data_IF_759113562446
#
_entry.id   IF_759113562446
#
_cell.length_a   1.000
_cell.length_b   1.000
_cell.length_c   1.000
_cell.angle_alpha   90.00
_cell.angle_beta   90.00
_cell.angle_gamma   90.00
#
_symmetry.space_group_name_H-M   'P 1'
#
loop_
_entity.id
_entity.type
_entity.pdbx_description
1 polymer ?
#
# COMPACT_ATOMS: atom_id res chain seq x y z
N UNK A 1 18.99 12.58 11.25
CA UNK A 1 20.12 12.98 12.52
C UNK A 1 21.15 14.39 12.71
N UNK A 2 21.90 14.48 12.07
CA UNK A 2 22.56 15.35 11.76
C UNK A 2 22.13 16.77 11.56
N UNK A 3 21.30 16.94 11.59
CA UNK A 3 20.05 18.27 11.12
C UNK A 3 19.75 18.50 12.47
N UNK A 4 19.57 17.62 13.25
CA UNK A 4 18.97 17.98 14.71
C UNK A 4 19.74 17.31 15.27
N UNK A 5 20.97 16.91 15.05
CA UNK A 5 21.84 16.37 16.32
C UNK A 5 21.55 14.96 17.19
N UNK A 6 20.72 14.32 17.00
CA UNK A 6 20.72 13.29 17.20
C UNK A 6 20.92 12.16 16.71
N UNK A 7 21.20 11.05 17.66
CA UNK A 7 22.08 10.07 17.29
C UNK A 7 21.17 9.10 16.40
N UNK A 8 21.73 8.53 14.96
CA UNK A 8 20.68 7.92 14.09
C UNK A 8 19.88 6.85 14.52
N UNK A 9 20.57 5.84 15.54
CA UNK A 9 19.77 5.00 16.40
C UNK A 9 18.51 5.17 17.33
N UNK A 10 18.26 6.28 17.69
CA UNK A 10 17.71 6.98 18.67
C UNK A 10 16.35 7.92 17.09
N UNK A 11 16.95 8.64 16.43
CA UNK A 11 16.27 8.49 15.18
C UNK A 11 15.18 7.47 14.51
N UNK A 12 16.02 5.98 14.20
CA UNK A 12 15.14 5.14 13.57
C UNK A 12 14.34 4.41 14.67
N UNK A 13 15.33 4.33 15.78
CA UNK A 13 13.63 4.10 17.10
C UNK A 13 12.63 5.03 16.62
N UNK A 14 12.38 6.34 17.36
CA UNK A 14 11.90 7.18 16.98
C UNK A 14 10.58 7.05 15.99
N UNK A 15 11.28 7.10 14.77
CA UNK A 15 10.57 6.84 13.70
C UNK A 15 9.79 5.30 13.22
N UNK A 16 10.32 4.41 14.11
CA UNK A 16 9.96 3.16 14.34
C UNK A 16 8.64 3.09 15.59
N UNK A 17 8.54 3.83 16.51
CA UNK A 17 7.46 3.80 16.94
C UNK A 17 6.20 4.63 16.49
N UNK A 18 6.65 5.82 15.84
CA UNK A 18 5.70 6.52 15.12
C UNK A 18 4.70 5.47 14.40
N UNK A 19 6.00 4.72 13.42
CA UNK A 19 5.02 3.66 12.55
C UNK A 19 4.25 3.24 13.01
N UNK A 20 4.27 2.58 14.25
CA UNK A 20 3.54 1.77 14.74
C UNK A 20 2.32 2.12 15.60
N UNK A 21 2.42 3.17 15.70
CA UNK A 21 1.22 3.96 16.03
C UNK A 21 0.54 4.35 14.64
N UNK A 22 0.82 4.84 13.79
CA UNK A 22 0.25 4.84 12.65
C UNK A 22 -0.41 3.77 11.86
N UNK A 23 0.12 2.91 12.23
CA UNK A 23 -0.40 1.15 11.69
C UNK A 23 -1.64 0.83 12.76
N UNK A 24 -1.23 1.42 13.73
CA UNK A 24 -2.57 0.42 14.82
C UNK A 24 -3.71 1.68 14.28
N UNK A 25 -3.27 3.01 14.13
CA UNK A 25 -4.92 3.69 13.66
C UNK A 25 -5.36 3.47 12.01
N UNK A 26 -4.75 3.16 11.37
CA UNK A 26 -4.63 1.89 10.09
C UNK A 26 -5.67 1.58 9.95
N UNK A 27 -5.10 -0.03 11.22
CA UNK A 27 -5.71 -1.29 10.93
C UNK A 27 -7.21 -0.94 11.49
N UNK A 28 -7.25 0.07 12.61
CA UNK A 28 -8.36 0.21 13.61
C UNK A 28 -9.44 1.15 12.12
N UNK A 29 -9.32 2.18 11.34
CA UNK A 29 -9.88 2.66 10.16
C UNK A 29 -10.09 1.66 9.10
N UNK A 30 -9.38 0.03 8.78
CA UNK A 30 -9.78 -0.50 8.05
C UNK A 30 -11.01 -1.31 7.39
N UNK A 31 -11.69 -1.45 8.72
CA UNK A 31 -13.00 -2.25 8.49
C UNK A 31 -13.75 -1.18 7.81
N UNK A 32 -13.50 0.18 7.65
CA UNK A 32 -14.68 0.93 6.86
C UNK A 32 -14.50 0.90 5.33
N UNK A 33 -16.00 0.36 4.71
CA UNK A 33 -16.48 0.25 3.08
C UNK A 33 -15.88 1.07 2.70
N UNK A 34 -15.49 1.45 1.40
CA UNK A 34 -15.59 2.58 0.50
C UNK A 34 -16.63 2.88 0.03
N UNK A 35 -17.53 3.97 0.22
CA UNK A 35 -18.73 4.30 -0.53
C UNK A 35 -17.73 4.83 -1.80
N UNK A 36 -18.76 4.74 -3.35
CA UNK A 36 -18.46 5.74 -4.06
C UNK A 36 -17.26 4.86 -5.22
N UNK A 37 -16.96 5.37 -6.47
CA UNK A 37 -16.07 5.00 -7.27
C UNK A 37 -14.19 4.40 -6.28
N UNK A 38 -13.56 3.69 -6.61
CA UNK A 38 -12.17 3.34 -6.11
C UNK A 38 -11.43 3.40 -7.20
N UNK A 39 -10.04 4.46 -6.68
CA UNK A 39 -9.20 3.92 -7.85
C UNK A 39 -8.22 2.92 -7.35
N UNK A 40 -7.49 2.33 -8.19
CA UNK A 40 -6.76 1.05 -7.63
C UNK A 40 -5.46 1.14 -8.14
N UNK A 41 -4.23 1.09 -7.83
CA UNK A 41 -3.05 1.40 -8.19
C UNK A 41 -2.04 0.40 -7.43
N UNK A 42 -1.33 0.18 -8.44
CA UNK A 42 0.21 -0.92 -8.19
C UNK A 42 1.47 -0.48 -7.62
N UNK A 43 1.81 -0.72 -7.01
CA UNK A 43 3.26 0.13 -7.24
C UNK A 43 4.41 -1.02 -6.42
N UNK A 44 5.63 -1.23 -6.79
CA UNK A 44 6.39 -2.12 -6.46
C UNK A 44 7.58 -1.94 -5.94
N UNK A 45 7.91 -1.92 -4.46
CA UNK A 45 8.78 -1.52 -3.54
C UNK A 45 9.81 -2.24 -3.51
N UNK A 46 11.24 -1.86 -3.15
CA UNK A 46 12.35 -2.94 -3.12
C UNK A 46 13.28 -3.17 -4.45
N UNK A 47 13.84 -4.52 -4.23
CA UNK A 47 14.82 -4.74 -4.95
C UNK A 47 16.09 -3.90 -5.70
N UNK A 48 16.24 -4.24 -4.01
CA UNK A 48 18.09 -2.99 -4.22
C UNK A 48 18.72 -4.73 -5.27
N UNK A 49 18.64 -4.59 -6.48
CA UNK A 49 19.74 -5.52 -7.15
C UNK A 49 20.25 -4.51 -8.57
N UNK A 50 21.37 -5.16 -9.14
CA UNK A 50 21.92 -4.95 -10.80
C UNK A 50 21.09 -5.60 -11.41
N UNK A 51 20.31 -5.14 -12.38
CA UNK A 51 19.42 -6.36 -13.26
C UNK A 51 18.31 -5.60 -13.70
N UNK A 52 17.45 -6.72 -14.37
CA UNK A 52 15.96 -6.12 -14.50
C UNK A 52 15.65 -5.42 -13.78
N UNK A 53 14.96 -4.29 -14.18
CA UNK A 53 14.01 -3.17 -13.96
C UNK A 53 12.85 -3.34 -14.52
N UNK A 54 11.44 -2.66 -14.04
CA UNK A 54 10.18 -2.47 -13.80
C UNK A 54 9.42 -4.05 -13.32
N UNK A 55 7.85 -3.91 -13.93
CA UNK A 55 7.40 -5.16 -13.50
C UNK A 55 7.50 -6.72 -13.40
N UNK A 56 7.77 -7.37 -12.24
CA UNK A 56 8.19 -8.72 -12.56
C UNK A 56 9.85 -9.33 -12.25
N UNK A 57 10.26 -7.53 -11.85
CA UNK A 57 11.57 -8.14 -11.05
C UNK A 57 11.70 -8.95 -9.44
N UNK A 58 12.76 -9.83 -9.63
CA UNK A 58 12.70 -10.29 -8.14
C UNK A 58 13.01 -9.55 -6.68
N UNK A 59 12.40 -9.96 -6.00
CA UNK A 59 12.89 -9.24 -4.76
C UNK A 59 11.88 -7.87 -4.72
N UNK A 60 10.91 -8.01 -4.84
CA UNK A 60 9.84 -6.57 -5.14
C UNK A 60 8.65 -7.22 -4.33
N UNK A 61 8.48 -6.00 -3.45
CA UNK A 61 7.28 -6.43 -2.55
C UNK A 61 6.09 -5.47 -3.14
N UNK A 62 5.49 -5.98 -4.03
CA UNK A 62 3.89 -5.74 -4.44
C UNK A 62 3.19 -4.99 -3.42
N UNK A 63 2.60 -3.82 -3.60
CA UNK A 63 1.66 -2.86 -3.00
C UNK A 63 0.57 -2.29 -3.40
N UNK A 64 -0.80 -3.16 -2.84
CA UNK A 64 -1.85 -2.66 -3.80
C UNK A 64 -2.44 -1.13 -3.06
N UNK A 65 -3.17 -0.61 -3.71
CA UNK A 65 -3.30 0.75 -2.89
C UNK A 65 -4.91 0.96 -3.81
N UNK A 66 -5.67 1.28 -2.83
CA UNK A 66 -6.92 1.56 -3.11
C UNK A 66 -7.23 2.87 -2.44
N UNK A 67 -7.38 3.66 -3.50
CA UNK A 67 -7.72 5.04 -3.05
C UNK A 67 -9.26 5.50 -3.14
N UNK A 68 -9.40 5.91 -1.99
CA UNK A 68 -10.57 6.89 -2.41
C UNK A 68 -10.84 8.19 -2.98
N UNK A 69 -11.13 8.90 -3.97
CA UNK A 69 -11.39 10.15 -4.54
C UNK A 69 -11.42 10.84 -3.43
N UNK A 70 -10.98 12.37 -3.44
CA UNK A 70 -10.66 12.94 -2.33
C UNK A 70 -10.69 12.28 -0.37
N UNK A 71 -9.64 11.76 -0.29
CA UNK A 71 -9.24 11.24 0.92
C UNK A 71 -8.20 10.39 1.53
N UNK A 72 -8.66 9.11 1.98
CA UNK A 72 -8.12 8.11 2.68
C UNK A 72 -7.14 7.06 1.34
N UNK A 73 -6.55 6.61 1.43
CA UNK A 73 -5.69 5.65 0.71
C UNK A 73 -5.47 4.06 1.44
N UNK A 74 -5.76 3.27 1.14
CA UNK A 74 -6.05 2.10 1.53
C UNK A 74 -4.50 1.27 1.16
N UNK A 75 -3.89 1.06 1.47
CA UNK A 75 -2.67 -0.11 0.94
C UNK A 75 -2.74 -1.32 1.62
N UNK A 76 -2.45 -2.64 0.38
CA UNK A 76 -2.35 -3.86 0.91
C UNK A 76 -1.14 -4.44 0.46
N UNK A 77 0.26 -5.19 1.36
CA UNK A 77 0.71 -5.98 0.45
C UNK A 77 0.51 -7.22 0.17
N UNK A 78 0.44 -7.67 -1.21
CA UNK A 78 0.06 -8.68 -2.15
C UNK A 78 1.21 -9.60 -2.89
N UNK A 79 1.19 -10.67 -2.51
CA UNK A 79 2.16 -11.55 -3.36
C UNK A 79 2.18 -11.17 -4.73
N UNK A 80 1.03 -10.65 -5.39
CA UNK A 80 0.92 -11.17 -7.11
C UNK A 80 0.21 -10.05 -7.19
N UNK A 81 0.35 -9.56 -8.32
CA UNK A 81 -0.57 -8.55 -9.01
C UNK A 81 -1.64 -9.48 -9.74
N UNK A 82 -2.08 -10.49 -9.93
CA UNK A 82 -3.04 -11.35 -10.35
C UNK A 82 -4.32 -10.94 -9.61
N UNK A 83 -5.55 -10.96 -10.98
CA UNK A 83 -7.17 -10.74 -10.53
C UNK A 83 -7.44 -11.72 -9.34
N UNK A 84 -7.00 -12.80 -9.35
CA UNK A 84 -7.70 -13.67 -8.37
C UNK A 84 -6.84 -13.29 -6.72
N UNK A 85 -6.21 -13.06 -6.76
CA UNK A 85 -5.31 -12.18 -5.57
C UNK A 85 -5.88 -11.14 -4.98
N UNK A 86 -6.14 -9.56 -6.16
CA UNK A 86 -6.92 -9.06 -6.41
C UNK A 86 -8.33 -8.43 -5.82
N UNK A 87 -9.08 -9.20 -6.33
CA UNK A 87 -10.56 -9.09 -6.37
C UNK A 87 -11.28 -9.57 -5.18
N UNK A 88 -10.86 -10.36 -4.10
CA UNK A 88 -10.86 -10.57 -2.88
C UNK A 88 -10.93 -9.40 -2.32
N UNK A 89 -9.78 -8.58 -2.31
CA UNK A 89 -9.43 -7.52 -1.27
C UNK A 89 -10.11 -6.17 -1.79
N UNK A 90 -10.40 -6.15 -3.38
CA UNK A 90 -11.11 -5.10 -3.58
C UNK A 90 -12.72 -5.16 -2.98
N UNK A 91 -13.27 -6.41 -3.44
CA UNK A 91 -14.50 -6.85 -3.39
C UNK A 91 -15.04 -6.75 -1.38
N UNK A 92 -13.88 -7.06 -0.20
CA UNK A 92 -14.12 -7.18 0.86
C UNK A 92 -13.98 -5.43 1.22
N UNK A 93 -13.63 -4.40 0.59
CA UNK A 93 -13.35 -2.54 0.77
C UNK A 93 -14.37 -1.91 -0.12
N UNK A 94 -15.22 -2.40 -0.87
CA UNK A 94 -15.91 -1.71 -2.00
C UNK A 94 -18.07 -2.10 -1.89
N UNK A 95 -18.90 -1.39 -1.62
CA UNK A 95 -19.95 -1.72 -1.16
C UNK A 95 -20.90 -2.00 -2.26
N UNK A 96 -20.00 -1.56 -3.54
CA UNK A 96 -21.06 -1.79 -5.12
C UNK A 96 -20.03 -2.25 -6.07
N UNK A 97 -20.77 -3.21 -6.85
CA UNK A 97 -19.76 -3.87 -8.22
C UNK A 97 -18.81 -3.06 -9.00
N UNK A 98 -17.46 -3.37 -9.09
CA UNK A 98 -16.82 -2.54 -9.38
C UNK A 98 -16.60 -2.71 -10.85
N UNK A 99 -16.86 -1.62 -11.53
CA UNK A 99 -16.60 -1.38 -12.54
C UNK A 99 -15.11 -1.53 -13.35
N UNK A 100 -14.65 -2.71 -13.83
CA UNK A 100 -13.41 -2.65 -14.09
C UNK A 100 -13.20 -2.46 -15.76
N UNK A 101 -12.66 -0.81 -15.60
CA UNK A 101 -12.24 0.00 -17.00
C UNK A 101 -11.53 -0.83 -17.36
N UNK A 102 -10.95 -1.80 -18.43
CA UNK A 102 -9.91 -2.30 -19.24
C UNK A 102 -9.62 -0.76 -20.04
N UNK A 103 -8.10 -0.51 -19.31
CA UNK A 103 -7.63 0.67 -19.70
C UNK A 103 -6.50 -0.27 -20.85
N UNK A 104 -7.23 0.10 -22.39
CA UNK A 104 -5.98 -0.71 -22.94
C UNK A 104 -5.00 0.39 -23.32
#
# INVERSE_FOLDING_TARGET
ADILGIHPNSAALFYRKIRTVINYHLALAADEVFEGPVELDESYFGGRRKGRRGRGAAGKVVVFGILKRNGRVYTVIVDNAKSETLLPVIKKKSCRTVLFIPIV
#
